data_IF_786916894415
#
_entry.id   IF_786916894415
#
_cell.length_a   1.000
_cell.length_b   1.000
_cell.length_c   1.000
_cell.angle_alpha   90.00
_cell.angle_beta   90.00
_cell.angle_gamma   90.00
#
_symmetry.space_group_name_H-M   'P 1'
#
loop_
_entity.id
_entity.type
_entity.pdbx_description
1 polymer ?
#
# COMPACT_ATOMS: atom_id res chain seq x y z
N UNK A 1 67.69 -30.15 30.71
CA UNK A 1 66.40 -29.97 31.69
C UNK A 1 66.40 -29.12 32.23
N UNK A 2 65.48 -27.92 32.58
CA UNK A 2 64.38 -27.83 31.92
C UNK A 2 64.97 -26.12 31.70
N UNK A 3 64.36 -25.47 30.91
CA UNK A 3 63.56 -24.46 30.50
C UNK A 3 63.62 -23.35 30.61
N UNK A 4 63.30 -21.93 30.31
CA UNK A 4 62.28 -20.88 30.03
C UNK A 4 63.11 -19.79 30.80
N UNK A 5 63.22 -18.63 30.30
CA UNK A 5 62.93 -17.01 30.45
C UNK A 5 63.92 -16.43 29.53
N UNK A 6 64.12 -15.89 27.89
CA UNK A 6 63.00 -15.05 27.57
C UNK A 6 63.51 -13.48 27.70
N UNK A 7 64.32 -13.08 26.75
CA UNK A 7 63.94 -11.62 26.10
C UNK A 7 64.95 -10.88 25.84
N UNK A 8 65.21 -10.94 24.25
CA UNK A 8 66.00 -9.65 23.20
C UNK A 8 65.85 -9.84 22.09
N UNK A 9 65.46 -8.67 20.83
CA UNK A 9 64.53 -7.95 21.18
C UNK A 9 65.12 -7.66 19.76
N UNK A 10 63.45 -7.28 19.34
CA UNK A 10 62.82 -7.33 18.08
C UNK A 10 63.23 -5.77 17.31
N UNK A 11 63.77 -6.08 16.02
CA UNK A 11 64.89 -4.75 15.57
C UNK A 11 63.28 -4.49 13.99
N UNK A 12 63.41 -3.29 13.62
CA UNK A 12 62.55 -2.84 12.36
C UNK A 12 60.91 -2.28 12.74
N UNK A 13 60.94 -1.20 12.66
CA UNK A 13 59.93 -0.06 12.50
C UNK A 13 59.60 1.41 12.11
N UNK A 14 60.71 1.75 11.85
CA UNK A 14 60.85 3.55 12.20
C UNK A 14 60.83 3.37 10.66
N UNK A 15 59.63 3.95 10.13
CA UNK A 15 59.19 4.93 8.75
C UNK A 15 57.30 4.40 9.19
N UNK A 16 56.84 5.68 8.72
CA UNK A 16 55.40 5.46 7.92
C UNK A 16 53.94 6.11 9.29
N UNK A 17 54.56 7.12 10.07
CA UNK A 17 53.55 7.97 11.18
C UNK A 17 53.69 9.58 10.57
N UNK A 18 53.62 10.14 9.66
CA UNK A 18 53.63 11.67 8.88
C UNK A 18 53.12 11.70 7.65
N UNK A 19 51.86 11.75 7.44
CA UNK A 19 51.19 12.28 6.14
C UNK A 19 49.51 11.61 6.11
N UNK A 20 48.72 12.55 6.81
CA UNK A 20 47.15 12.79 6.69
C UNK A 20 47.47 14.03 7.69
N UNK A 21 47.70 14.89 7.47
CA UNK A 21 47.58 16.23 7.92
C UNK A 21 46.92 17.36 6.37
N UNK A 22 45.97 17.65 6.51
CA UNK A 22 45.77 18.84 5.64
C UNK A 22 45.71 18.83 4.02
N UNK A 23 44.61 18.33 3.85
CA UNK A 23 43.99 18.92 2.43
C UNK A 23 42.66 19.49 2.39
N UNK A 24 42.21 20.07 2.94
CA UNK A 24 41.44 21.25 3.13
C UNK A 24 41.48 22.16 1.96
N UNK A 25 40.19 21.60 1.10
CA UNK A 25 40.33 22.28 0.16
C UNK A 25 40.04 23.84 0.47
N UNK A 26 40.25 25.07 -0.02
CA UNK A 26 39.56 26.19 0.47
C UNK A 26 38.24 26.19 -0.35
N UNK A 27 37.35 26.52 0.52
CA UNK A 27 35.71 26.80 0.19
C UNK A 27 34.90 25.45 1.15
N UNK A 28 35.80 24.75 1.48
CA UNK A 28 34.76 23.61 2.09
C UNK A 28 33.82 23.94 2.95
N UNK A 29 33.74 25.29 3.61
CA UNK A 29 32.68 25.83 4.45
C UNK A 29 31.98 26.90 3.75
N UNK A 30 31.85 27.14 2.43
CA UNK A 30 31.56 28.18 1.68
C UNK A 30 29.95 28.10 1.49
N UNK A 31 28.62 28.07 2.39
CA UNK A 31 27.65 27.50 1.78
C UNK A 31 27.39 28.57 0.75
N UNK A 32 26.86 27.82 -0.64
CA UNK A 32 25.93 29.04 -1.17
C UNK A 32 25.50 30.44 -0.83
N UNK A 33 25.61 31.18 -1.43
CA UNK A 33 24.73 32.67 -1.29
C UNK A 33 23.46 32.04 -1.28
N UNK A 34 22.98 32.80 -0.33
CA UNK A 34 20.99 32.58 0.42
C UNK A 34 20.40 32.96 -0.71
N UNK A 35 19.74 32.05 -1.97
CA UNK A 35 18.91 32.20 -2.59
C UNK A 35 17.55 32.07 -2.25
N UNK A 36 16.24 32.85 -2.40
CA UNK A 36 14.89 32.37 -2.22
C UNK A 36 14.38 31.05 -2.78
N UNK A 37 15.21 31.06 -4.03
CA UNK A 37 14.61 29.97 -5.61
C UNK A 37 15.30 28.32 -4.82
N UNK A 38 16.31 28.26 -4.13
CA UNK A 38 17.19 27.39 -3.31
C UNK A 38 16.23 26.90 -2.39
N UNK A 39 15.71 28.04 -1.18
CA UNK A 39 14.79 27.56 -0.06
C UNK A 39 13.63 27.43 -0.81
N UNK A 40 12.74 27.64 -2.01
CA UNK A 40 11.28 26.51 -1.94
C UNK A 40 11.74 25.49 -2.78
N UNK A 41 13.17 25.37 -3.40
CA UNK A 41 13.68 23.92 -3.74
C UNK A 41 13.83 23.08 -2.93
N UNK A 42 14.46 23.66 -1.66
CA UNK A 42 14.35 22.72 -0.08
C UNK A 42 13.24 22.45 0.35
N UNK A 43 12.57 23.21 0.51
CA UNK A 43 10.94 23.54 1.05
C UNK A 43 9.72 21.87 0.17
N UNK A 44 10.24 22.42 -1.22
CA UNK A 44 9.14 21.35 -1.47
C UNK A 44 9.69 20.13 -1.82
N UNK A 45 11.44 19.88 -1.73
CA UNK A 45 11.26 18.51 -1.81
C UNK A 45 11.42 17.79 -0.49
N UNK A 46 11.15 18.24 1.06
CA UNK A 46 10.75 17.87 2.26
C UNK A 46 11.96 17.99 2.95
N UNK A 47 13.51 18.33 2.48
CA UNK A 47 14.34 17.91 2.85
C UNK A 47 14.80 18.50 4.45
N UNK A 48 13.88 19.45 5.64
CA UNK A 48 14.31 19.52 6.15
C UNK A 48 14.01 18.55 7.87
N UNK A 49 13.33 17.34 7.39
CA UNK A 49 13.01 16.38 8.16
C UNK A 49 13.71 14.96 7.73
N UNK A 50 14.31 14.64 6.93
CA UNK A 50 14.61 13.18 6.11
C UNK A 50 16.23 13.65 5.09
N UNK A 51 17.35 12.94 5.48
CA UNK A 51 18.95 12.85 4.55
C UNK A 51 18.02 12.32 3.34
N UNK A 52 18.65 13.74 2.08
CA UNK A 52 17.91 13.05 1.16
C UNK A 52 19.46 12.85 0.28
N UNK A 53 18.84 11.10 0.77
CA UNK A 53 20.44 10.51 -0.43
C UNK A 53 19.86 10.28 -1.86
N UNK A 54 20.81 11.31 -2.58
CA UNK A 54 20.99 11.45 -3.68
C UNK A 54 20.99 9.95 -4.46
N UNK A 55 20.64 9.24 -5.14
CA UNK A 55 20.84 8.12 -6.23
C UNK A 55 22.05 9.18 -7.10
N UNK A 56 22.98 8.60 -7.78
CA UNK A 56 23.74 9.04 -8.35
C UNK A 56 23.32 8.41 -9.90
N UNK A 57 22.08 8.89 -10.48
CA UNK A 57 21.81 8.58 -11.91
C UNK A 57 20.60 8.96 -12.48
N UNK A 58 20.13 10.17 -12.72
CA UNK A 58 18.74 10.58 -13.00
C UNK A 58 18.71 9.57 -14.60
N UNK A 59 17.49 8.41 -14.31
CA UNK A 59 17.11 8.34 -15.92
C UNK A 59 16.32 9.92 -16.48
N UNK A 60 17.27 10.19 -17.47
CA UNK A 60 16.33 11.30 -18.24
C UNK A 60 15.20 10.54 -19.09
N UNK A 61 13.49 10.17 -19.00
CA UNK A 61 12.81 9.59 -19.86
C UNK A 61 12.41 10.76 -20.78
N UNK A 62 12.78 11.04 -22.25
CA UNK A 62 12.80 11.96 -22.62
C UNK A 62 11.48 11.18 -23.58
N UNK A 63 10.38 12.01 -23.35
CA UNK A 63 8.77 11.49 -23.26
C UNK A 63 8.60 12.68 -24.41
N UNK A 64 8.97 12.64 -25.68
CA UNK A 64 8.86 13.20 -26.95
C UNK A 64 8.27 11.49 -27.83
N UNK A 65 6.44 12.34 -27.86
CA UNK A 65 5.69 11.09 -28.54
C UNK A 65 6.29 10.91 -30.02
N UNK A 66 6.95 9.97 -30.32
CA UNK A 66 6.98 9.67 -32.19
C UNK A 66 5.50 10.39 -32.81
N UNK A 67 6.04 11.29 -33.88
CA UNK A 67 5.00 12.09 -34.50
C UNK A 67 5.01 10.45 -35.61
N UNK A 68 4.00 10.32 -35.72
CA UNK A 68 3.42 8.74 -36.90
C UNK A 68 3.77 9.48 -38.31
N UNK A 69 4.38 8.73 -39.12
CA UNK A 69 4.62 8.37 -40.10
C UNK A 69 3.67 8.36 -41.44
N UNK A 70 3.85 9.18 -42.43
CA UNK A 70 2.35 8.67 -43.10
C UNK A 70 1.45 7.52 -43.12
N UNK A 71 2.61 6.56 -43.18
CA UNK A 71 2.36 5.13 -43.43
C UNK A 71 1.70 4.31 -42.05
N UNK A 72 2.66 5.21 -41.13
CA UNK A 72 1.10 4.48 -39.52
C UNK A 72 -0.30 5.12 -39.47
N UNK A 73 0.02 6.41 -40.49
CA UNK A 73 -1.37 6.79 -39.90
C UNK A 73 -2.48 6.06 -41.31
N UNK A 74 -1.94 5.63 -42.28
CA UNK A 74 -2.43 4.62 -43.27
C UNK A 74 -2.70 3.17 -42.56
N UNK A 75 -1.93 2.85 -42.01
CA UNK A 75 -2.20 1.88 -40.84
C UNK A 75 -3.30 2.02 -40.20
N UNK A 76 -3.19 2.84 -39.29
CA UNK A 76 -3.93 2.75 -38.36
C UNK A 76 -5.34 3.09 -39.02
N UNK A 77 -5.29 4.24 -40.23
CA UNK A 77 -7.03 3.75 -40.74
C UNK A 77 -7.29 2.57 -41.60
N UNK A 78 -6.54 1.47 -41.72
CA UNK A 78 -6.98 0.71 -42.50
C UNK A 78 -7.35 -0.60 -40.86
N UNK A 79 -6.39 -0.53 -40.36
CA UNK A 79 -6.58 -1.37 -38.75
C UNK A 79 -8.54 -0.89 -38.55
N UNK A 80 -8.23 0.58 -38.48
CA UNK A 80 -9.77 1.13 -37.78
C UNK A 80 -10.94 0.74 -38.89
N UNK A 81 -10.62 0.67 -40.30
CA UNK A 81 -11.76 -0.26 -41.08
C UNK A 81 -11.70 -1.71 -41.23
N UNK A 82 -10.87 -2.75 -40.07
CA UNK A 82 -11.01 -3.53 -39.81
C UNK A 82 -11.86 -4.45 -38.34
N UNK A 83 -11.12 -3.17 -37.78
CA UNK A 83 -12.15 -3.16 -36.29
C UNK A 83 -13.82 -3.16 -36.73
N UNK A 84 -14.07 -2.41 -37.72
CA UNK A 84 -15.51 -2.20 -38.33
C UNK A 84 -15.88 -3.84 -38.55
N UNK A 85 -15.03 -4.86 -38.74
CA UNK A 85 -15.46 -6.07 -39.18
C UNK A 85 -16.60 -7.03 -39.21
N UNK A 86 -17.17 -6.89 -40.00
CA UNK A 86 -18.29 -7.46 -40.24
C UNK A 86 -18.05 -8.21 -41.76
N UNK A 87 -17.41 -9.15 -42.33
CA UNK A 87 -17.33 -9.89 -43.41
C UNK A 87 -16.22 -10.98 -43.12
N UNK A 88 -16.48 -12.69 -43.52
CA UNK A 88 -15.20 -13.54 -44.16
C UNK A 88 -15.03 -13.36 -45.17
N UNK A 89 -14.31 -14.53 -45.80
CA UNK A 89 -13.54 -13.86 -47.28
C UNK A 89 -14.66 -13.70 -48.81
N UNK A 90 -15.85 -14.84 -48.81
CA UNK A 90 -16.60 -14.55 -49.66
C UNK A 90 -17.74 -13.25 -49.31
N UNK A 91 -17.46 -12.78 -48.70
CA UNK A 91 -18.48 -11.47 -48.71
C UNK A 91 -19.37 -11.84 -47.50
N UNK A 92 -19.52 -12.49 -47.20
CA UNK A 92 -20.98 -12.93 -46.01
C UNK A 92 -20.77 -12.89 -44.57
N UNK A 93 -21.77 -12.83 -43.61
CA UNK A 93 -21.78 -12.41 -42.46
C UNK A 93 -21.70 -14.46 -41.62
N UNK A 94 -20.85 -14.14 -40.86
CA UNK A 94 -20.78 -15.34 -39.95
C UNK A 94 -21.70 -15.49 -38.73
N UNK A 95 -22.07 -16.22 -38.58
CA UNK A 95 -23.50 -16.37 -37.79
C UNK A 95 -22.96 -17.08 -36.63
N UNK A 96 -23.21 -16.85 -35.29
CA UNK A 96 -23.05 -17.28 -34.02
C UNK A 96 -22.73 -19.31 -33.46
N UNK A 97 -22.34 -19.87 -33.34
CA UNK A 97 -22.18 -21.16 -32.92
C UNK A 97 -23.23 -20.91 -31.37
N UNK A 98 -24.48 -21.40 -31.09
CA UNK A 98 -24.94 -21.72 -30.34
C UNK A 98 -24.97 -23.31 -30.09
N UNK A 99 -25.03 -23.59 -28.88
CA UNK A 99 -25.50 -24.75 -27.88
C UNK A 99 -25.50 -24.90 -26.34
N UNK A 100 -26.49 -24.69 -25.74
CA UNK A 100 -26.26 -25.08 -24.32
C UNK A 100 -26.16 -26.76 -23.85
N UNK A 101 -25.40 -26.73 -22.43
CA UNK A 101 -25.99 -27.32 -21.24
C UNK A 101 -26.70 -29.11 -21.98
N UNK A 102 -25.83 -29.78 -21.03
CA UNK A 102 -26.57 -30.46 -19.61
C UNK A 102 -25.81 -30.95 -18.96
N UNK A 103 -25.97 -31.53 -17.25
CA UNK A 103 -25.92 -31.01 -16.00
C UNK A 103 -24.92 -32.46 -15.55
N UNK A 104 -24.26 -32.47 -14.78
CA UNK A 104 -23.50 -33.40 -13.62
C UNK A 104 -22.85 -32.94 -12.20
N UNK A 105 -24.34 -33.19 -11.58
CA UNK A 105 -24.25 -32.07 -9.84
C UNK A 105 -23.40 -33.01 -9.26
N UNK A 106 -22.48 -31.91 -7.88
CA UNK A 106 -22.01 -32.43 -6.73
C UNK A 106 -21.06 -31.47 -6.15
N UNK A 107 -20.89 -30.98 -5.21
CA UNK A 107 -20.61 -30.22 -4.30
C UNK A 107 -19.75 -28.80 -4.75
N UNK A 108 -20.62 -27.58 -4.46
CA UNK A 108 -20.52 -26.19 -4.46
C UNK A 108 -19.42 -26.15 -3.95
N UNK A 109 -18.04 -25.82 -4.54
CA UNK A 109 -17.15 -24.65 -4.24
C UNK A 109 -17.76 -23.16 -3.65
N UNK A 110 -17.38 -22.55 -2.74
CA UNK A 110 -17.33 -21.23 -2.20
C UNK A 110 -16.12 -20.55 -2.96
N UNK A 111 -15.76 -19.40 -3.06
CA UNK A 111 -15.34 -19.00 -4.56
C UNK A 111 -13.60 -18.66 -4.58
N UNK A 112 -12.81 -19.60 -5.14
CA UNK A 112 -11.74 -19.15 -5.66
C UNK A 112 -11.43 -17.72 -5.70
N UNK A 113 -12.64 -17.18 -6.66
CA UNK A 113 -12.49 -15.98 -6.93
C UNK A 113 -12.38 -15.05 -6.38
N UNK A 114 -13.11 -14.77 -5.36
CA UNK A 114 -12.81 -14.05 -3.76
C UNK A 114 -11.67 -13.61 -3.77
N UNK A 115 -10.77 -14.82 -3.36
CA UNK A 115 -9.38 -14.72 -2.99
C UNK A 115 -8.42 -14.47 -3.82
N UNK A 116 -8.54 -14.65 -4.72
CA UNK A 116 -7.90 -14.02 -5.79
C UNK A 116 -8.18 -12.44 -5.92
N UNK A 117 -9.20 -11.87 -5.68
CA UNK A 117 -9.26 -10.13 -5.88
C UNK A 117 -9.33 -9.65 -4.36
N UNK A 118 -9.01 -10.50 -3.29
CA UNK A 118 -8.43 -9.55 -2.19
C UNK A 118 -6.72 -9.55 -2.38
N UNK A 119 -6.40 -11.10 -3.14
CA UNK A 119 -4.85 -10.66 -3.09
C UNK A 119 -4.17 -9.87 -4.05
N UNK A 120 -5.21 -9.90 -4.80
CA UNK A 120 -4.71 -8.39 -6.06
C UNK A 120 -4.75 -6.89 -5.39
N UNK A 121 -5.54 -6.61 -4.74
CA UNK A 121 -6.00 -5.77 -3.83
C UNK A 121 -4.43 -5.29 -2.57
N UNK A 122 -4.77 -6.80 -2.11
CA UNK A 122 -3.75 -6.79 -0.46
C UNK A 122 -2.50 -7.78 -0.99
N UNK A 123 -1.64 -8.17 -1.26
CA UNK A 123 -0.74 -8.83 -1.98
C UNK A 123 -0.17 -9.81 -0.53
N UNK A 124 0.28 -8.67 0.00
CA UNK A 124 0.94 -8.76 1.28
C UNK A 124 -0.17 -8.08 2.84
N UNK A 125 0.14 -8.20 4.00
CA UNK A 125 -0.42 -7.96 4.92
C UNK A 125 -0.35 -6.05 4.81
N UNK A 126 -1.45 -5.38 4.80
CA UNK A 126 -1.66 -3.97 5.44
C UNK A 126 -2.06 -3.23 6.51
N UNK A 127 -1.44 -2.13 6.86
CA UNK A 127 -1.72 -2.49 8.31
C UNK A 127 -2.38 -0.45 7.69
N UNK A 128 -3.78 0.17 8.18
CA UNK A 128 -4.36 1.38 7.88
C UNK A 128 -4.79 2.25 8.96
N UNK A 129 -4.76 3.57 9.07
CA UNK A 129 -4.98 4.46 10.55
C UNK A 129 -5.47 5.49 9.98
N UNK A 130 -6.49 6.05 11.10
CA UNK A 130 -7.60 6.91 10.98
C UNK A 130 -8.03 6.87 11.94
N UNK A 131 -8.64 8.20 11.90
CA UNK A 131 -9.74 8.72 13.05
C UNK A 131 -11.23 9.15 12.79
N UNK A 132 -12.37 7.91 13.55
CA UNK A 132 -13.68 8.17 13.27
C UNK A 132 -14.14 8.60 14.20
N UNK A 133 -15.63 9.02 14.18
CA UNK A 133 -16.44 9.23 15.37
C UNK A 133 -16.88 8.16 15.51
N UNK A 134 -17.20 8.46 17.19
CA UNK A 134 -18.09 7.30 17.58
C UNK A 134 -19.54 7.00 17.06
N UNK A 135 -19.89 6.09 16.52
CA UNK A 135 -21.32 5.26 15.97
C UNK A 135 -21.91 4.44 17.07
N UNK A 136 -22.11 4.48 18.12
CA UNK A 136 -22.65 3.60 19.11
C UNK A 136 -23.27 4.75 19.64
N UNK A 137 -25.11 4.68 19.37
CA UNK A 137 -25.83 5.53 20.18
C UNK A 137 -25.54 4.83 22.43
N UNK A 138 -25.40 5.91 22.68
CA UNK A 138 -25.28 6.37 24.04
C UNK A 138 -24.16 6.28 24.53
N UNK A 139 -22.49 6.64 23.52
CA UNK A 139 -21.68 6.36 23.89
C UNK A 139 -21.32 8.10 23.89
N UNK A 140 -20.70 8.64 24.96
CA UNK A 140 -20.32 10.27 24.90
C UNK A 140 -18.80 9.87 24.72
N UNK A 141 -18.12 9.83 23.07
CA UNK A 141 -16.68 9.68 22.77
C UNK A 141 -16.99 10.60 21.66
N UNK A 142 -15.82 11.79 21.97
CA UNK A 142 -15.95 12.68 20.14
C UNK A 142 -14.90 12.09 19.18
N UNK A 143 -14.20 10.72 19.62
CA UNK A 143 -13.80 10.25 17.93
C UNK A 143 -12.38 9.73 18.78
N UNK A 144 -12.31 7.97 18.15
CA UNK A 144 -11.92 7.16 17.91
C UNK A 144 -10.93 7.14 17.43
N UNK A 145 -9.70 6.60 17.25
CA UNK A 145 -8.26 6.37 16.58
C UNK A 145 -8.89 4.58 15.99
N UNK A 146 -8.88 4.46 15.06
CA UNK A 146 -8.84 2.88 14.42
C UNK A 146 -7.79 2.57 14.18
N UNK A 147 -7.27 1.52 14.11
CA UNK A 147 -6.27 0.54 13.38
C UNK A 147 -6.70 -0.51 12.78
N UNK A 148 -6.72 -0.69 11.46
CA UNK A 148 -7.43 -2.22 10.48
C UNK A 148 -6.06 -2.43 10.14
N UNK A 149 -5.99 -3.91 10.10
CA UNK A 149 -5.27 -4.33 9.20
C UNK A 149 -5.64 -5.65 8.84
N UNK A 150 -5.40 -5.17 7.30
CA UNK A 150 -5.72 -6.69 5.93
C UNK A 150 -4.86 -7.54 5.82
N UNK A 151 -5.14 -8.48 5.38
CA UNK A 151 -4.27 -9.82 5.44
C UNK A 151 -4.87 -10.23 3.98
N UNK A 152 -3.87 -10.98 3.39
CA UNK A 152 -4.55 -11.67 1.77
C UNK A 152 -5.31 -12.90 1.83
N UNK A 153 -5.40 -13.56 3.12
CA UNK A 153 -6.24 -14.73 3.28
C UNK A 153 -7.65 -14.40 3.47
N UNK A 154 -7.93 -12.63 3.41
CA UNK A 154 -9.58 -12.56 3.77
C UNK A 154 -9.51 -12.19 4.73
N UNK A 155 -8.65 -12.06 5.99
CA UNK A 155 -9.08 -11.93 7.23
C UNK A 155 -8.29 -10.38 7.47
N UNK A 156 -9.20 -9.85 8.38
CA UNK A 156 -9.28 -8.27 8.87
C UNK A 156 -8.64 -8.63 10.78
N UNK A 157 -8.11 -7.41 11.02
CA UNK A 157 -8.10 -7.59 12.63
C UNK A 157 -8.00 -6.25 12.80
N UNK A 158 -8.26 -5.49 13.56
CA UNK A 158 -9.13 -3.81 14.00
C UNK A 158 -8.88 -3.97 15.82
N UNK A 159 -8.35 -2.58 15.83
CA UNK A 159 -8.49 -2.10 17.19
C UNK A 159 -8.85 -0.83 17.05
N UNK A 160 -10.29 -0.44 17.97
CA UNK A 160 -10.28 0.76 17.98
C UNK A 160 -10.25 1.31 19.76
N UNK A 161 -9.76 2.36 19.71
CA UNK A 161 -9.31 2.85 21.09
C UNK A 161 -9.45 4.64 21.10
N UNK A 162 -10.43 4.51 22.13
CA UNK A 162 -11.13 6.34 22.46
C UNK A 162 -10.02 7.46 22.35
N UNK A 163 -10.06 8.61 21.90
CA UNK A 163 -9.55 9.77 22.23
C UNK A 163 -9.70 10.58 23.25
N UNK A 164 -10.77 10.33 23.41
CA UNK A 164 -10.91 11.48 24.93
C UNK A 164 -11.03 10.67 25.99
N UNK A 165 -10.44 11.49 26.73
CA UNK A 165 -9.85 11.56 28.21
C UNK A 165 -11.14 11.18 29.39
N UNK A 166 -12.17 10.98 29.27
CA UNK A 166 -13.66 10.84 30.21
C UNK A 166 -12.87 9.48 30.80
N UNK A 167 -13.66 10.03 32.27
CA UNK A 167 -13.43 9.26 33.49
C UNK A 167 -14.12 7.86 33.05
N UNK A 168 -15.12 7.65 32.51
CA UNK A 168 -15.82 6.61 31.86
C UNK A 168 -15.70 6.02 30.67
N UNK A 169 -14.20 6.07 30.25
CA UNK A 169 -13.32 5.27 28.96
C UNK A 169 -13.59 3.95 28.64
N UNK A 170 -14.46 3.77 27.68
CA UNK A 170 -13.58 2.09 27.57
C UNK A 170 -12.68 1.78 27.65
N UNK A 171 -11.61 0.66 27.68
CA UNK A 171 -11.00 0.28 26.73
C UNK A 171 -10.84 -0.14 25.48
N UNK A 172 -9.91 -0.10 24.86
CA UNK A 172 -9.37 -0.47 23.52
C UNK A 172 -10.03 -1.67 23.32
N UNK A 173 -11.25 -1.48 22.24
CA UNK A 173 -11.68 -2.89 21.64
C UNK A 173 -10.72 -3.22 20.20
N UNK A 174 -10.27 -4.40 20.69
CA UNK A 174 -9.82 -5.57 19.23
C UNK A 174 -10.89 -6.43 18.77
N UNK A 175 -10.41 -6.32 17.75
CA UNK A 175 -11.60 -7.48 17.09
C UNK A 175 -10.83 -7.70 15.32
N UNK A 176 -11.75 -9.34 15.49
CA UNK A 176 -11.51 -9.82 13.94
C UNK A 176 -12.89 -10.16 12.85
N UNK A 177 -12.15 -10.63 11.98
CA UNK A 177 -13.03 -11.16 11.13
C UNK A 177 -12.74 -11.48 9.60
N UNK A 178 -13.81 -11.38 8.64
CA UNK A 178 -13.67 -11.32 7.34
C UNK A 178 -14.03 -9.84 6.17
N UNK A 179 -13.04 -10.21 5.38
CA UNK A 179 -13.35 -9.33 3.96
C UNK A 179 -12.74 -9.68 3.00
N UNK A 180 -13.69 -8.82 2.08
CA UNK A 180 -13.75 -8.91 0.49
C UNK A 180 -13.90 -7.69 -0.06
N UNK A 181 -13.38 -7.96 -1.11
CA UNK A 181 -13.51 -6.71 -2.07
C UNK A 181 -14.21 -7.19 -3.16
N UNK A 182 -15.00 -5.91 -3.66
CA UNK A 182 -15.65 -6.22 -4.92
C UNK A 182 -15.19 -5.57 -6.42
N UNK A 183 -15.08 -5.92 -7.45
CA UNK A 183 -15.26 -5.75 -8.75
C UNK A 183 -15.24 -4.44 -9.72
N UNK A 184 -16.11 -3.78 -8.60
CA UNK A 184 -15.93 -2.53 -8.92
C UNK A 184 -15.10 -1.62 -9.44
N UNK A 185 -15.17 0.00 -9.91
CA UNK A 185 -14.04 0.72 -10.22
C UNK A 185 -14.95 2.12 -9.58
N UNK A 186 -14.18 2.25 -8.15
CA UNK A 186 -13.37 2.33 -7.41
C UNK A 186 -13.83 0.87 -6.71
N UNK A 187 -12.65 -0.15 -6.48
CA UNK A 187 -12.82 -1.24 -5.29
C UNK A 187 -13.46 -0.76 -4.24
N UNK A 188 -14.09 -1.98 -3.50
CA UNK A 188 -14.73 -1.59 -2.37
C UNK A 188 -14.52 -2.90 -1.47
N UNK A 189 -14.26 -2.46 -0.17
CA UNK A 189 -13.46 -3.38 0.80
C UNK A 189 -14.87 -3.50 1.88
N UNK A 190 -15.37 -4.30 2.25
CA UNK A 190 -16.43 -4.85 3.28
C UNK A 190 -15.62 -5.68 4.11
N UNK A 191 -16.00 -5.34 5.60
CA UNK A 191 -15.46 -5.83 6.61
C UNK A 191 -16.87 -7.11 7.75
N UNK A 192 -16.30 -7.82 7.77
CA UNK A 192 -17.88 -8.62 8.42
C UNK A 192 -16.87 -9.43 9.52
N UNK A 193 -17.73 -8.82 10.67
CA UNK A 193 -17.17 -9.81 12.01
C UNK A 193 -17.44 -11.36 12.02
N UNK A 194 -16.65 -11.24 13.09
CA UNK A 194 -16.53 -12.93 13.66
C UNK A 194 -17.92 -13.78 14.11
N UNK A 195 -18.74 -12.57 14.17
CA UNK A 195 -20.47 -13.04 14.53
C UNK A 195 -21.14 -13.28 13.18
N UNK A 196 -20.43 -12.44 11.66
CA UNK A 196 -21.07 -12.80 10.63
C UNK A 196 -21.75 -11.68 10.14
N UNK A 197 -21.68 -10.11 11.17
CA UNK A 197 -22.41 -9.24 10.98
C UNK A 197 -21.51 -8.00 9.93
N UNK A 198 -21.84 -6.82 9.13
CA UNK A 198 -21.37 -6.19 8.43
C UNK A 198 -20.59 -5.10 9.18
N UNK A 199 -19.45 -5.16 9.35
CA UNK A 199 -18.75 -3.92 10.25
C UNK A 199 -18.37 -2.58 9.77
N UNK A 200 -17.90 -2.91 8.47
CA UNK A 200 -17.77 -1.90 7.73
C UNK A 200 -17.57 -1.73 6.38
N UNK A 201 -18.06 -0.77 5.80
CA UNK A 201 -17.81 -0.94 4.27
C UNK A 201 -16.53 0.63 3.75
N UNK A 202 -15.32 0.53 3.20
CA UNK A 202 -14.72 1.18 2.80
C UNK A 202 -14.67 1.66 1.17
N UNK A 203 -14.76 2.25 0.31
CA UNK A 203 -13.97 3.03 -0.99
C UNK A 203 -12.34 2.32 -0.80
N UNK A 204 -11.76 1.93 -1.53
CA UNK A 204 -10.24 1.83 -2.08
C UNK A 204 -10.19 3.46 -2.76
N UNK A 205 -9.73 4.06 -2.19
CA UNK A 205 -9.26 5.46 -2.96
C UNK A 205 -7.95 5.56 -3.42
N UNK A 206 -7.23 6.71 -4.30
CA UNK A 206 -6.09 6.82 -5.23
C UNK A 206 -4.70 6.65 -3.52
N UNK A 207 -3.87 6.39 -3.78
CA UNK A 207 -3.06 6.37 -2.85
C UNK A 207 -2.62 5.77 -1.47
N UNK A 208 -3.73 4.70 -1.39
CA UNK A 208 -3.56 3.71 -0.42
C UNK A 208 -4.18 3.92 0.72
N UNK A 209 -5.14 4.81 0.11
CA UNK A 209 -5.95 5.18 1.75
C UNK A 209 -7.88 4.75 1.30
N UNK A 210 -8.16 4.17 2.26
CA UNK A 210 -9.48 3.97 2.54
C UNK A 210 -10.35 4.77 3.07
N UNK A 211 -11.44 4.94 2.40
CA UNK A 211 -12.46 5.99 2.58
C UNK A 211 -13.43 5.45 3.35
N UNK A 212 -13.85 5.71 4.30
CA UNK A 212 -14.97 5.42 5.04
C UNK A 212 -16.24 5.37 3.94
N UNK A 213 -17.29 4.28 3.86
CA UNK A 213 -18.23 4.55 3.58
C UNK A 213 -19.58 4.24 4.42
N UNK A 214 -19.60 3.41 4.36
CA UNK A 214 -20.54 2.84 6.17
C UNK A 214 -19.98 2.30 7.51
N UNK A 215 -20.05 2.68 8.20
CA UNK A 215 -20.38 1.71 9.50
C UNK A 215 -21.60 0.80 9.96
N UNK A 216 -21.60 -0.60 10.59
CA UNK A 216 -22.77 -0.93 11.12
C UNK A 216 -23.88 -0.82 9.70
N UNK A 217 -23.72 -0.40 8.47
CA UNK A 217 -25.11 -0.12 7.79
C UNK A 217 -25.56 1.51 7.84
N UNK A 218 -24.93 2.13 9.11
CA UNK A 218 -24.98 3.40 8.69
C UNK A 218 -23.95 4.43 8.32
N UNK A 219 -23.96 5.07 7.31
CA UNK A 219 -23.37 5.86 6.22
C UNK A 219 -23.19 7.37 7.00
N UNK A 220 -21.74 7.92 7.14
CA UNK A 220 -21.51 9.29 7.79
C UNK A 220 -22.00 10.31 7.03
N UNK A 221 -22.28 11.34 7.87
CA UNK A 221 -22.42 12.32 6.38
C UNK A 221 -20.56 13.24 6.30
N UNK A 222 -19.99 13.02 6.91
CA UNK A 222 -18.40 13.67 6.73
C UNK A 222 -17.48 12.42 6.25
N UNK A 223 -16.76 12.68 5.03
CA UNK A 223 -15.31 11.71 4.51
C UNK A 223 -14.80 11.40 5.52
N UNK A 224 -14.49 10.45 6.30
CA UNK A 224 -13.46 9.94 6.45
C UNK A 224 -12.51 9.15 6.35
N UNK A 225 -11.03 8.82 6.78
CA UNK A 225 -9.99 8.09 5.61
C UNK A 225 -9.15 7.72 6.77
N UNK A 226 -8.86 6.05 6.63
CA UNK A 226 -7.93 5.60 7.21
C UNK A 226 -6.30 5.32 5.69
N UNK A 227 -5.40 5.48 6.22
CA UNK A 227 -4.41 5.47 5.66
C UNK A 227 -3.22 4.76 5.99
N UNK A 228 -2.82 4.07 5.08
CA UNK A 228 -2.03 3.14 4.96
C UNK A 228 -0.61 3.38 5.44
N UNK A 229 -0.54 3.18 6.27
CA UNK A 229 0.94 2.91 7.38
C UNK A 229 2.63 1.80 7.03
N UNK A 230 3.42 2.88 6.71
CA UNK A 230 4.81 1.90 6.59
C UNK A 230 4.33 0.50 7.06
N UNK A 231 4.61 0.60 8.72
CA UNK A 231 4.81 -0.30 9.47
C UNK A 231 3.09 -1.50 9.62
N UNK A 232 3.71 -2.57 10.01
CA UNK A 232 2.73 -3.15 10.02
C UNK A 232 2.09 -3.43 11.64
N UNK A 233 1.27 -3.64 11.89
CA UNK A 233 0.77 -3.46 12.91
C UNK A 233 -0.24 -4.79 13.57
N UNK A 234 0.40 -5.85 14.34
CA UNK A 234 -0.02 -7.23 13.90
C UNK A 234 -0.99 -7.35 15.23
N UNK A 235 -1.58 -6.25 16.15
CA UNK A 235 -3.00 -6.47 16.79
C UNK A 235 -3.01 -7.66 18.15
N UNK A 236 -2.04 -7.81 19.01
CA UNK A 236 -1.43 -8.67 19.17
C UNK A 236 -2.75 -9.23 20.52
N UNK A 237 -3.40 -8.05 20.68
CA UNK A 237 -4.53 -8.39 21.71
C UNK A 237 -5.48 -9.81 21.14
N UNK A 238 -5.28 -10.17 19.88
CA UNK A 238 -6.22 -11.20 19.56
C UNK A 238 -5.42 -11.97 19.54
N UNK A 239 -4.26 -12.31 19.48
CA UNK A 239 -3.41 -13.44 19.46
C UNK A 239 -4.20 -14.80 20.35
N UNK A 240 -4.62 -14.60 21.27
CA UNK A 240 -5.39 -15.85 21.82
C UNK A 240 -6.88 -16.11 21.45
N UNK A 241 -7.33 -15.14 20.70
CA UNK A 241 -8.77 -15.54 19.89
C UNK A 241 -8.80 -16.54 18.33
N UNK A 242 -9.24 -17.78 18.30
CA UNK A 242 -9.65 -18.28 17.46
C UNK A 242 -9.93 -17.21 16.40
N UNK A 243 -9.21 -17.41 14.99
CA UNK A 243 -9.29 -16.73 13.82
C UNK A 243 -10.22 -17.30 13.14
N UNK A 244 -10.72 -16.09 12.63
CA UNK A 244 -12.43 -16.92 11.89
C UNK A 244 -11.73 -17.38 10.70
N UNK A 245 -12.44 -18.51 10.29
CA UNK A 245 -12.21 -19.23 8.65
C UNK A 245 -12.74 -18.36 7.72
N UNK A 246 -12.17 -17.67 6.91
CA UNK A 246 -12.78 -16.94 5.36
C UNK A 246 -12.91 -17.34 4.57
N UNK A 247 -14.30 -17.40 3.67
CA UNK A 247 -14.66 -18.02 2.28
C UNK A 247 -13.19 -18.06 1.76
#
# INVERSE_FOLDING_TARGET
MPRRAALTLAVLATALLAACAEQRQAGYYDPPVASTVTDAQYMGTGAGYRQVVRAPSQLQIDLKAPTPTQQQQLEAQRARAMQEGNTAEDGQPVPPPAVASADGGGDAPAPASARTQERGLVPQPQTYVGTLPCFATGMQCDAQRITLTLAPNGRWRGRSAYLDNSPHQEKPVAEQGCWEVTDEKPPRVFLTGADGNNRAEFIVSANNVLRLRAIAGVTPNLNYTLTRQPDLDPITELAKQTPPRCP
#
